data_IF_887082634708
#
_entry.id   IF_887082634708
#
_cell.length_a   1.000
_cell.length_b   1.000
_cell.length_c   1.000
_cell.angle_alpha   90.00
_cell.angle_beta   90.00
_cell.angle_gamma   90.00
#
_symmetry.space_group_name_H-M   'P 1'
#
loop_
_entity.id
_entity.type
_entity.pdbx_description
1 polymer ?
#
# COMPACT_ATOMS: atom_id res chain seq x y z
N UNK A 1 1.77 -22.04 -15.60
CA UNK A 1 2.62 -20.81 -14.99
C UNK A 1 2.15 -19.79 -14.86
N UNK A 2 2.02 -19.42 -13.45
CA UNK A 2 0.73 -18.23 -12.96
C UNK A 2 1.96 -17.07 -13.76
N UNK A 3 1.50 -16.33 -14.17
CA UNK A 3 2.46 -15.10 -14.66
C UNK A 3 2.29 -14.21 -13.38
N UNK A 4 4.14 -13.66 -13.17
CA UNK A 4 4.07 -13.06 -11.84
C UNK A 4 3.48 -11.58 -11.92
N UNK A 5 2.58 -11.72 -11.20
CA UNK A 5 1.51 -10.46 -10.92
C UNK A 5 2.47 -9.26 -9.78
N UNK A 6 2.75 -8.09 -9.79
CA UNK A 6 3.08 -7.31 -8.67
C UNK A 6 2.18 -6.48 -9.12
N UNK A 7 1.87 -6.16 -7.65
CA UNK A 7 0.48 -5.15 -7.41
C UNK A 7 1.57 -4.14 -6.09
N UNK A 8 1.30 -3.05 -6.52
CA UNK A 8 1.69 -1.26 -5.61
C UNK A 8 0.65 -0.97 -5.32
N UNK A 9 0.19 -0.72 -3.93
CA UNK A 9 -0.90 -0.26 -3.71
C UNK A 9 -0.75 0.87 -2.33
N UNK A 10 -1.20 1.95 -2.94
CA UNK A 10 -1.12 3.30 -2.08
C UNK A 10 -2.12 2.79 -1.26
N UNK A 11 -2.33 3.03 -0.41
CA UNK A 11 -3.31 3.21 1.00
C UNK A 11 -3.49 4.59 1.77
N UNK A 12 -4.64 4.96 2.27
CA UNK A 12 -5.04 6.21 2.79
C UNK A 12 -6.41 7.14 2.75
N UNK A 13 -6.05 8.25 3.31
CA UNK A 13 -6.99 9.24 2.81
C UNK A 13 -6.76 10.53 2.14
N UNK A 14 -6.32 10.74 1.03
CA UNK A 14 -5.68 12.37 0.81
C UNK A 14 -6.40 13.48 1.17
N UNK A 15 -7.97 13.38 2.20
CA UNK A 15 -8.36 14.42 2.36
C UNK A 15 -7.63 14.80 3.94
N UNK A 16 -7.29 13.70 4.73
CA UNK A 16 -6.57 13.78 6.14
C UNK A 16 -5.03 13.66 5.71
N UNK A 17 -4.65 14.84 5.96
CA UNK A 17 -3.24 15.04 6.19
C UNK A 17 -2.00 14.26 5.83
N UNK A 18 -1.73 13.57 7.16
CA UNK A 18 -0.55 13.03 6.41
C UNK A 18 -1.55 11.20 6.30
N UNK A 19 -2.29 11.25 6.77
CA UNK A 19 -3.13 9.71 5.98
C UNK A 19 -2.73 9.50 4.18
N UNK A 20 -3.17 10.23 3.64
CA UNK A 20 -2.60 10.40 1.92
C UNK A 20 -1.17 10.03 1.38
N UNK A 21 -0.47 9.67 2.34
CA UNK A 21 1.28 9.91 2.17
C UNK A 21 0.81 8.38 0.92
N UNK A 22 0.68 7.37 1.42
CA UNK A 22 0.34 5.94 0.63
C UNK A 22 0.04 6.60 -1.03
N UNK A 23 -1.18 6.87 -0.92
CA UNK A 23 -1.57 7.43 -2.21
C UNK A 23 -0.38 8.02 -3.36
N UNK A 24 -0.12 9.52 -2.26
CA UNK A 24 0.57 10.25 -2.99
C UNK A 24 2.62 9.53 -3.24
N UNK A 25 2.82 8.36 -2.47
CA UNK A 25 3.83 7.54 -3.13
C UNK A 25 3.49 7.26 -4.47
N UNK A 26 2.00 6.32 -4.35
CA UNK A 26 1.62 5.51 -6.01
C UNK A 26 1.72 5.94 -6.81
N UNK A 27 1.08 7.45 -6.86
CA UNK A 27 0.76 8.29 -8.02
C UNK A 27 2.40 8.69 -8.38
N UNK A 28 3.12 9.14 -7.27
CA UNK A 28 4.31 9.26 -7.95
C UNK A 28 5.13 8.19 -8.50
N UNK A 29 5.22 7.18 -8.31
CA UNK A 29 6.12 5.80 -8.92
C UNK A 29 5.32 6.02 -10.15
N UNK A 30 3.71 5.81 -10.41
CA UNK A 30 3.14 5.98 -11.65
C UNK A 30 3.93 6.68 -12.90
N UNK A 31 3.71 8.12 -12.19
CA UNK A 31 4.11 9.11 -12.70
C UNK A 31 5.54 9.59 -13.63
N UNK A 32 6.31 8.94 -12.64
CA UNK A 32 8.05 9.18 -12.46
C UNK A 32 8.46 7.71 -13.48
N UNK A 33 8.07 6.91 -13.69
CA UNK A 33 8.93 5.54 -13.78
C UNK A 33 7.95 4.78 -15.01
N UNK A 34 8.42 4.14 -16.01
CA UNK A 34 8.07 2.82 -16.71
C UNK A 34 7.80 1.62 -15.60
N UNK A 35 6.50 0.93 -16.11
CA UNK A 35 6.54 -0.30 -14.94
C UNK A 35 6.56 -1.34 -16.38
N UNK A 36 7.31 -2.66 -15.80
CA UNK A 36 6.98 -4.42 -16.82
C UNK A 36 4.83 -4.41 -16.89
N UNK A 37 4.71 -4.91 -17.49
CA UNK A 37 3.34 -5.55 -18.19
C UNK A 37 2.54 -5.94 -16.65
N UNK A 38 3.67 -6.72 -16.13
CA UNK A 38 3.15 -7.14 -14.96
C UNK A 38 3.11 -6.92 -13.45
N UNK A 39 3.55 -5.22 -13.69
CA UNK A 39 3.70 -4.60 -12.49
C UNK A 39 2.53 -3.63 -12.79
N UNK A 40 1.39 -3.64 -11.68
CA UNK A 40 0.48 -2.80 -11.46
C UNK A 40 0.74 -1.65 -10.57
N UNK A 41 0.44 -0.54 -10.56
CA UNK A 41 0.09 0.39 -9.42
C UNK A 41 -1.38 1.19 -9.27
N UNK A 42 -1.80 0.53 -8.13
CA UNK A 42 -3.31 0.87 -7.50
C UNK A 42 -3.43 2.04 -6.28
N UNK A 43 -4.13 2.76 -6.53
CA UNK A 43 -4.63 3.77 -5.50
C UNK A 43 -6.11 3.01 -4.96
N UNK A 44 -5.88 2.53 -3.28
CA UNK A 44 -6.53 1.54 -2.77
C UNK A 44 -7.40 2.43 -2.25
N UNK A 45 -7.07 3.91 -1.80
CA UNK A 45 -7.74 4.83 -0.88
C UNK A 45 -7.99 3.98 0.24
N UNK A 46 -9.35 3.59 0.77
CA UNK A 46 -9.72 3.42 2.21
C UNK A 46 -11.56 2.11 1.69
N UNK A 47 -10.37 1.61 0.44
CA UNK A 47 -11.52 0.98 0.03
C UNK A 47 -12.11 -0.70 0.64
N UNK A 48 -11.28 -0.62 1.57
CA UNK A 48 -11.66 -2.10 2.54
C UNK A 48 -11.57 -3.30 1.80
N UNK A 49 -12.25 -3.78 1.87
CA UNK A 49 -12.81 -5.59 1.56
C UNK A 49 -12.82 -5.23 -0.41
N UNK A 50 -12.87 -4.07 -0.89
CA UNK A 50 -13.26 -4.21 -2.66
C UNK A 50 -12.03 -4.02 -3.21
N UNK A 51 -11.16 -4.19 -2.10
CA UNK A 51 -9.22 -4.66 -2.54
C UNK A 51 -9.20 -5.37 -2.94
N UNK A 52 -9.48 -6.86 -2.26
CA UNK A 52 -9.67 -8.30 -1.96
C UNK A 52 -8.83 -8.97 -3.53
N UNK A 53 -9.78 -8.73 -4.39
CA UNK A 53 -9.15 -9.20 -5.66
C UNK A 53 -7.82 -8.92 -6.29
N UNK A 54 -7.29 -7.56 -5.46
CA UNK A 54 -6.38 -7.27 -6.32
C UNK A 54 -5.10 -8.09 -5.36
N UNK A 55 -5.41 -8.02 -3.92
CA UNK A 55 -4.80 -9.24 -2.89
C UNK A 55 -4.52 -10.64 -3.44
N UNK A 56 -5.78 -11.16 -3.59
CA UNK A 56 -5.41 -12.44 -4.51
C UNK A 56 -4.96 -12.96 -5.81
N UNK A 57 -4.82 -12.11 -6.74
CA UNK A 57 -4.28 -12.05 -7.72
C UNK A 57 -2.84 -11.35 -7.94
N UNK A 58 -2.53 -10.92 -6.64
CA UNK A 58 -1.27 -10.65 -6.57
C UNK A 58 -0.05 -11.80 -5.99
N UNK A 59 1.34 -11.99 -6.87
CA UNK A 59 2.27 -12.66 -6.51
C UNK A 59 2.94 -12.14 -5.19
N UNK A 60 3.32 -10.98 -5.73
CA UNK A 60 3.87 -10.21 -4.80
C UNK A 60 3.06 -8.59 -4.54
N UNK A 61 2.99 -8.07 -2.98
CA UNK A 61 2.05 -7.06 -2.89
C UNK A 61 3.24 -6.18 -1.79
N UNK A 62 3.21 -5.10 -2.58
CA UNK A 62 3.78 -3.96 -1.61
C UNK A 62 2.52 -3.08 -1.28
N UNK A 63 2.41 -2.74 -0.19
CA UNK A 63 1.74 -1.71 0.67
C UNK A 63 2.31 -0.61 0.89
N UNK A 64 1.95 0.19 0.63
CA UNK A 64 2.30 1.62 0.87
C UNK A 64 1.07 2.45 2.05
N UNK A 65 1.28 2.94 3.14
CA UNK A 65 0.56 3.06 3.88
C UNK A 65 1.36 4.62 5.15
N UNK A 66 0.18 5.59 5.96
CA UNK A 66 0.90 5.67 6.50
C UNK A 66 0.29 5.14 8.19
N UNK A 67 1.22 4.53 9.03
CA UNK A 67 0.52 4.21 10.45
C UNK A 67 1.29 5.30 11.13
N UNK A 68 0.29 5.16 12.45
CA UNK A 68 0.92 6.00 13.73
C UNK A 68 1.58 4.61 14.27
N UNK A 69 2.95 4.57 14.49
CA UNK A 69 3.44 4.16 15.64
C UNK A 69 4.19 4.52 16.80
N UNK A 70 3.60 5.94 16.93
CA UNK A 70 4.27 6.80 18.17
C UNK A 70 5.81 6.77 17.77
N UNK A 71 6.48 6.85 16.67
CA UNK A 71 7.91 7.00 16.22
C UNK A 71 7.72 8.70 15.65
N UNK A 72 9.03 9.40 15.92
CA UNK A 72 9.56 10.42 15.09
C UNK A 72 8.77 10.91 13.93
N UNK A 73 8.50 11.67 13.84
CA UNK A 73 7.35 11.87 12.38
C UNK A 73 7.97 12.25 11.47
N UNK A 74 8.11 11.37 9.83
CA UNK A 74 8.78 10.95 8.85
C UNK A 74 9.62 9.62 9.08
N UNK A 75 9.30 9.08 10.09
CA UNK A 75 9.89 7.55 10.45
C UNK A 75 9.37 6.42 9.02
N UNK A 76 10.53 5.91 8.42
CA UNK A 76 10.02 4.76 7.61
C UNK A 76 10.44 3.57 8.62
N UNK A 77 9.42 2.84 7.74
CA UNK A 77 9.29 1.24 8.53
C UNK A 77 9.30 0.50 7.36
N UNK A 78 9.72 -0.65 6.93
CA UNK A 78 9.37 -1.55 5.83
C UNK A 78 9.41 -3.09 7.18
N UNK A 79 8.17 -3.68 6.38
CA UNK A 79 7.49 -4.61 6.97
C UNK A 79 7.44 -5.62 5.83
N UNK A 80 7.59 -6.99 6.23
CA UNK A 80 7.41 -8.36 5.25
C UNK A 80 7.26 -9.80 5.85
N UNK A 81 6.48 -10.48 5.17
CA UNK A 81 5.92 -11.77 5.64
C UNK A 81 5.27 -11.95 7.27
N UNK A 82 5.89 -12.22 7.86
CA UNK A 82 5.16 -12.81 9.21
C UNK A 82 5.71 -11.52 10.49
N UNK A 83 6.43 -10.58 9.56
CA UNK A 83 6.40 -9.00 10.50
C UNK A 83 5.57 -8.07 10.01
N UNK A 84 4.82 -8.44 9.12
CA UNK A 84 3.65 -7.47 9.09
C UNK A 84 2.70 -7.20 10.11
N UNK A 85 2.59 -6.16 11.05
CA UNK A 85 2.03 -6.42 12.17
C UNK A 85 -0.25 -6.61 12.04
N UNK A 86 -0.71 -7.34 12.61
CA UNK A 86 -2.14 -7.80 12.69
C UNK A 86 -2.09 -6.28 13.55
N UNK A 87 -2.97 -5.76 12.49
CA UNK A 87 -3.66 -4.50 12.98
C UNK A 87 -5.46 -5.06 13.16
N UNK A 88 -5.80 -5.48 14.41
CA UNK A 88 -7.56 -5.27 13.98
C UNK A 88 -7.78 -4.13 14.70
N UNK A 89 -8.87 -3.56 13.93
CA UNK A 89 -9.24 -2.27 14.36
C UNK A 89 -8.80 -1.51 15.64
N UNK A 90 -8.53 -0.25 15.01
CA UNK A 90 -8.35 0.67 16.82
C UNK A 90 -8.75 0.30 18.02
N UNK A 91 -8.48 -0.53 19.03
CA UNK A 91 -8.92 -0.90 20.68
C UNK A 91 -8.73 0.36 20.76
N UNK A 92 -9.88 1.21 20.88
CA UNK A 92 -10.43 2.80 21.65
C UNK A 92 -9.87 2.63 22.82
#
# INVERSE_FOLDING_TARGET
MNAQRVVVMGLGNLLWADEGFGIRVAERLYARYHWPEEVEIVDGGTQGLNLLGYVEQASHLLLLDAIDYGLAPGSLRTYAGEKIPRISAPKK
#
